data_IF_659272355440
#
_entry.id   IF_659272355440
#
_cell.length_a   1.000
_cell.length_b   1.000
_cell.length_c   1.000
_cell.angle_alpha   90.00
_cell.angle_beta   90.00
_cell.angle_gamma   90.00
#
_symmetry.space_group_name_H-M   'P 1'
#
loop_
_entity.id
_entity.type
_entity.pdbx_description
1 polymer ?
#
# COMPACT_ATOMS: atom_id res chain seq x y z
N UNK A 1 -1.37 46.13 6.12
CA UNK A 1 -2.41 45.46 6.37
C UNK A 1 -2.95 44.37 5.24
N UNK A 2 -2.69 43.24 5.93
CA UNK A 2 -3.25 41.90 5.03
C UNK A 2 -4.71 41.82 4.65
N UNK A 3 -4.68 42.15 3.74
CA UNK A 3 -6.50 41.91 2.94
C UNK A 3 -6.79 40.37 2.71
N UNK A 4 -7.50 39.95 4.13
CA UNK A 4 -8.05 39.02 3.65
C UNK A 4 -9.48 38.60 3.44
N UNK A 5 -9.22 38.20 2.08
CA UNK A 5 -10.71 38.66 1.30
C UNK A 5 -11.05 36.79 1.43
N UNK A 6 -12.76 36.94 1.93
CA UNK A 6 -13.00 35.25 1.80
C UNK A 6 -13.29 34.65 0.54
N UNK A 7 -12.59 33.34 0.15
CA UNK A 7 -12.58 32.75 -0.88
C UNK A 7 -13.71 31.77 -1.08
N UNK A 8 -15.36 32.13 -1.52
CA UNK A 8 -16.14 31.40 -1.40
C UNK A 8 -16.09 31.02 -2.87
N UNK A 9 -15.95 29.49 -2.92
CA UNK A 9 -16.22 28.98 -4.31
C UNK A 9 -16.98 27.63 -4.08
N UNK A 10 -18.36 27.84 -4.11
CA UNK A 10 -19.11 26.94 -4.21
C UNK A 10 -19.06 25.30 -4.69
N UNK A 11 -18.39 25.72 -6.02
CA UNK A 11 -17.99 24.13 -6.58
C UNK A 11 -16.81 23.41 -6.42
N UNK A 12 -15.69 24.39 -5.64
CA UNK A 12 -14.45 23.62 -5.09
C UNK A 12 -15.03 23.00 -4.00
N UNK A 13 -15.51 23.66 -3.34
CA UNK A 13 -16.01 23.31 -1.79
C UNK A 13 -16.96 22.22 -2.35
N UNK A 14 -17.73 21.65 -2.97
CA UNK A 14 -18.75 20.83 -3.18
C UNK A 14 -17.84 19.81 -3.45
N UNK A 15 -16.76 19.84 -4.36
CA UNK A 15 -15.81 19.02 -4.72
C UNK A 15 -15.16 18.39 -3.64
N UNK A 16 -14.78 19.25 -2.80
CA UNK A 16 -14.01 19.20 -1.94
C UNK A 16 -14.59 18.40 -0.27
N UNK A 17 -15.77 18.11 -0.19
CA UNK A 17 -16.62 17.21 0.23
C UNK A 17 -17.38 16.40 0.07
N UNK A 18 -17.31 16.28 -1.53
CA UNK A 18 -17.77 14.86 -2.12
C UNK A 18 -16.66 13.93 -1.82
N UNK A 19 -15.35 14.75 -2.31
CA UNK A 19 -14.08 13.85 -1.85
C UNK A 19 -13.71 13.42 -0.54
N UNK A 20 -13.92 14.33 0.69
CA UNK A 20 -13.92 13.62 2.01
C UNK A 20 -14.55 12.68 1.89
N UNK A 21 -16.10 12.58 1.85
CA UNK A 21 -16.88 11.46 1.93
C UNK A 21 -16.54 10.18 1.15
N UNK A 22 -16.01 10.42 -0.16
CA UNK A 22 -15.41 9.10 -0.93
C UNK A 22 -13.95 8.75 -0.21
N UNK A 23 -13.48 9.49 0.36
CA UNK A 23 -11.72 8.93 0.81
C UNK A 23 -12.41 8.30 2.19
N UNK A 24 -13.47 9.11 2.93
CA UNK A 24 -13.72 7.95 4.59
C UNK A 24 -14.46 6.47 3.51
N UNK A 25 -15.31 6.31 2.87
CA UNK A 25 -15.94 5.38 2.77
C UNK A 25 -14.90 4.48 2.28
N UNK A 26 -13.78 4.87 0.95
CA UNK A 26 -12.60 3.93 0.52
C UNK A 26 -11.56 3.43 1.79
N UNK A 27 -11.19 4.13 2.81
CA UNK A 27 -10.81 3.51 3.87
C UNK A 27 -11.37 2.89 4.67
N UNK A 28 -12.73 2.75 5.42
CA UNK A 28 -13.24 2.03 6.47
C UNK A 28 -13.60 0.92 6.04
N UNK A 29 -13.34 0.11 4.77
CA UNK A 29 -13.65 -1.13 4.64
C UNK A 29 -12.37 -1.91 5.07
N UNK A 30 -10.91 -0.98 5.11
CA UNK A 30 -9.90 -1.60 5.43
C UNK A 30 -9.90 -1.50 6.82
N UNK A 31 -9.76 -0.42 7.37
CA UNK A 31 -9.77 -0.37 8.99
C UNK A 31 -10.91 -1.24 9.33
N UNK A 32 -11.81 -1.87 9.04
CA UNK A 32 -12.97 -2.54 9.47
C UNK A 32 -12.53 -3.81 9.60
N UNK A 33 -11.42 -4.29 8.08
CA UNK A 33 -10.88 -5.47 8.15
C UNK A 33 -9.97 -6.04 9.29
N UNK A 34 -9.10 -4.99 9.40
CA UNK A 34 -8.37 -5.50 10.29
C UNK A 34 -8.70 -5.37 11.83
N UNK A 35 -9.46 -4.79 12.40
CA UNK A 35 -10.33 -4.57 13.53
C UNK A 35 -10.88 -5.67 13.69
N UNK A 36 -12.13 -5.90 12.74
CA UNK A 36 -12.92 -7.57 12.66
C UNK A 36 -11.94 -9.39 12.41
N UNK A 37 -10.78 -9.10 11.97
CA UNK A 37 -9.88 -10.23 11.82
C UNK A 37 -8.91 -10.14 12.98
N UNK A 38 -8.87 -8.88 13.60
CA UNK A 38 -8.01 -8.84 14.58
C UNK A 38 -6.16 -9.42 14.59
N UNK A 39 -6.12 -9.29 12.87
CA UNK A 39 -4.68 -9.77 12.48
C UNK A 39 -4.51 -8.70 11.34
N UNK A 40 -2.95 -8.19 11.25
CA UNK A 40 -2.50 -7.29 10.28
C UNK A 40 -2.22 -8.52 9.09
N UNK A 41 -2.64 -9.64 9.09
CA UNK A 41 -1.58 -10.56 7.84
C UNK A 41 -1.44 -9.93 6.46
N UNK A 42 -0.86 -10.02 5.56
CA UNK A 42 -0.68 -9.80 4.29
C UNK A 42 -0.34 -7.94 4.30
N UNK A 43 -0.38 -7.36 5.12
CA UNK A 43 0.22 -6.01 4.93
C UNK A 43 1.91 -5.93 4.81
N UNK A 44 2.25 -5.50 4.24
CA UNK A 44 3.82 -5.04 4.05
C UNK A 44 4.26 -4.32 5.04
N UNK A 45 5.04 -3.84 5.94
CA UNK A 45 5.56 -2.94 6.78
C UNK A 45 6.49 -1.75 5.58
N UNK A 46 7.61 -2.54 4.58
CA UNK A 46 7.86 -1.39 3.75
C UNK A 46 6.88 -0.27 3.13
N UNK A 47 5.67 -1.04 2.79
CA UNK A 47 4.14 -0.38 2.26
C UNK A 47 4.02 0.78 3.23
N UNK A 48 3.52 0.52 4.23
CA UNK A 48 3.41 1.38 5.17
C UNK A 48 4.34 2.72 5.44
N UNK A 49 5.43 1.79 5.48
CA UNK A 49 6.71 3.14 5.44
C UNK A 49 6.47 4.23 4.69
N UNK A 50 7.02 3.92 3.53
CA UNK A 50 7.40 4.44 2.13
C UNK A 50 5.03 5.42 2.09
N UNK A 51 4.44 4.43 2.45
CA UNK A 51 3.12 5.42 2.33
C UNK A 51 3.04 6.52 3.96
N UNK A 52 3.54 6.22 4.60
CA UNK A 52 3.14 6.83 6.18
C UNK A 52 4.25 8.47 5.81
N UNK A 53 5.44 8.49 5.21
CA UNK A 53 6.51 9.24 4.92
C UNK A 53 5.93 9.98 4.08
N UNK A 54 5.25 9.57 2.92
CA UNK A 54 4.55 10.09 1.16
C UNK A 54 3.79 11.26 2.18
N UNK A 55 3.10 10.67 2.38
CA UNK A 55 1.79 10.88 2.81
C UNK A 55 1.80 12.25 3.92
N UNK A 56 2.62 11.88 5.17
CA UNK A 56 3.04 13.04 5.85
C UNK A 56 3.69 14.90 5.04
N UNK A 57 4.56 13.85 4.00
CA UNK A 57 5.19 15.07 2.91
C UNK A 57 4.24 15.37 2.51
N UNK A 58 3.54 15.11 1.74
CA UNK A 58 1.87 15.55 1.13
C UNK A 58 1.51 16.78 2.12
N UNK A 59 0.86 15.84 2.84
CA UNK A 59 0.64 16.92 4.22
C UNK A 59 0.61 18.65 4.69
N UNK A 60 2.38 18.01 5.10
CA UNK A 60 2.97 19.21 4.89
C UNK A 60 3.16 20.41 4.31
N UNK A 61 3.20 19.50 2.74
CA UNK A 61 2.99 21.18 1.74
C UNK A 61 2.17 21.55 1.48
N UNK A 62 0.93 20.78 1.47
CA UNK A 62 -0.15 21.90 1.56
C UNK A 62 0.00 22.89 2.62
N UNK A 63 0.08 22.49 3.59
CA UNK A 63 -0.18 23.07 4.75
C UNK A 63 1.12 24.61 4.59
N UNK A 64 2.42 24.25 4.31
CA UNK A 64 3.03 25.08 3.88
C UNK A 64 2.69 25.99 2.92
N UNK A 65 2.22 25.86 1.68
CA UNK A 65 1.57 26.50 0.70
C UNK A 65 0.32 27.17 1.19
N UNK A 66 -0.64 26.72 1.62
CA UNK A 66 -1.62 27.79 1.94
C UNK A 66 -1.61 28.21 3.28
N UNK A 67 -0.36 28.52 3.96
CA UNK A 67 0.15 28.86 5.21
C UNK A 67 -0.85 30.13 5.46
N UNK A 68 -0.69 31.11 4.27
CA UNK A 68 -1.24 32.65 3.89
C UNK A 68 -3.24 32.48 4.65
N UNK A 69 -3.90 31.91 4.16
CA UNK A 69 -5.44 31.40 4.06
C UNK A 69 -5.42 30.94 5.52
N UNK A 70 -4.53 30.07 6.24
CA UNK A 70 -4.47 29.50 7.82
C UNK A 70 -4.28 30.86 8.75
N UNK A 71 -3.75 32.04 7.88
CA UNK A 71 -2.94 32.90 9.43
C UNK A 71 -4.78 34.00 9.21
N UNK A 72 -5.10 34.36 7.73
CA UNK A 72 -6.41 34.88 7.69
C UNK A 72 -7.55 34.02 8.46
N UNK A 73 -7.64 32.97 8.78
CA UNK A 73 -8.67 32.31 9.51
C UNK A 73 -8.76 33.14 10.93
N UNK A 74 -7.75 33.70 11.23
CA UNK A 74 -7.71 34.36 12.45
C UNK A 74 -8.82 35.50 12.86
N UNK A 75 -9.07 36.14 11.40
CA UNK A 75 -9.95 37.53 10.80
C UNK A 75 -11.15 37.32 10.28
N UNK A 76 -11.24 36.42 9.86
CA UNK A 76 -12.58 35.19 9.39
C UNK A 76 -13.64 35.10 9.67
N UNK A 77 -14.67 35.16 9.43
CA UNK A 77 -15.95 34.21 10.34
C UNK A 77 -15.50 32.60 10.10
N UNK A 78 -16.33 32.01 11.11
CA UNK A 78 -15.86 30.66 11.24
C UNK A 78 -15.97 29.49 10.09
N UNK A 79 -17.38 29.79 9.44
CA UNK A 79 -17.83 29.66 8.24
C UNK A 79 -16.77 29.79 7.04
N UNK A 80 -16.82 30.87 6.90
CA UNK A 80 -15.61 31.26 5.90
C UNK A 80 -14.27 30.70 5.63
N UNK A 81 -13.71 30.53 7.01
CA UNK A 81 -12.46 30.07 7.26
C UNK A 81 -12.34 28.43 6.97
N UNK A 82 -13.58 27.48 7.24
CA UNK A 82 -13.24 26.05 6.97
C UNK A 82 -13.84 25.89 5.71
N UNK A 83 -14.42 26.60 4.65
CA UNK A 83 -14.67 26.85 2.97
C UNK A 83 -12.90 26.58 2.87
N UNK A 84 -12.56 27.89 3.52
CA UNK A 84 -10.58 28.76 2.62
C UNK A 84 -10.16 27.31 3.00
N UNK A 85 -10.09 26.62 3.66
CA UNK A 85 -8.98 25.62 4.76
C UNK A 85 -9.37 24.06 3.85
N UNK A 86 -10.51 23.86 3.54
CA UNK A 86 -11.03 22.69 3.06
C UNK A 86 -10.33 21.91 2.48
N UNK A 87 -9.26 22.01 1.07
CA UNK A 87 -8.53 21.30 0.65
C UNK A 87 -7.08 21.01 1.94
N UNK A 88 -6.92 21.73 2.88
CA UNK A 88 -5.94 21.44 3.91
C UNK A 88 -6.60 19.97 4.57
N UNK A 89 -7.88 20.45 5.45
CA UNK A 89 -8.84 19.28 5.65
C UNK A 89 -8.69 18.01 4.89
N UNK A 90 -9.50 17.92 3.96
CA UNK A 90 -9.32 16.97 2.69
C UNK A 90 -7.53 15.92 2.60
N UNK A 91 -6.70 16.71 2.45
CA UNK A 91 -5.41 16.21 2.91
C UNK A 91 -5.24 15.99 4.18
N UNK A 92 -5.76 16.38 5.03
CA UNK A 92 -5.30 15.75 6.28
C UNK A 92 -6.11 14.90 6.66
N UNK A 93 -7.38 14.68 6.24
CA UNK A 93 -8.31 13.04 6.46
C UNK A 93 -7.40 11.96 6.07
N UNK A 94 -7.03 11.95 4.57
CA UNK A 94 -6.26 11.36 4.08
C UNK A 94 -4.85 10.73 4.47
N UNK A 95 -4.30 11.69 5.06
CA UNK A 95 -3.08 11.69 6.05
C UNK A 95 -3.26 10.55 7.39
N UNK A 96 -4.69 11.21 8.00
CA UNK A 96 -5.48 10.50 9.12
C UNK A 96 -5.46 9.27 9.30
N UNK A 97 -6.42 8.89 8.01
CA UNK A 97 -7.18 7.49 8.18
C UNK A 97 -6.06 6.36 7.24
N UNK A 98 -4.43 7.28 6.90
CA UNK A 98 -3.24 6.17 6.67
C UNK A 98 -2.86 5.82 7.76
N UNK A 99 -2.60 7.11 8.70
CA UNK A 99 -1.88 6.60 10.03
C UNK A 99 -2.50 5.84 10.79
N UNK A 100 -4.07 6.13 10.40
CA UNK A 100 -4.80 4.97 11.29
C UNK A 100 -4.43 3.39 10.92
N UNK A 101 -4.29 3.79 9.74
CA UNK A 101 -3.81 1.85 9.32
C UNK A 101 -2.58 1.70 9.99
N UNK A 102 -1.44 2.31 9.90
CA UNK A 102 -0.24 2.35 10.75
C UNK A 102 -0.78 1.51 11.91
N UNK A 103 -1.49 2.78 12.33
CA UNK A 103 -1.68 2.14 14.05
C UNK A 103 -1.90 0.75 14.08
N UNK A 104 -3.23 0.65 13.69
CA UNK A 104 -4.20 -0.70 13.90
C UNK A 104 -3.35 -2.07 13.05
N UNK A 105 -2.45 -1.36 12.37
CA UNK A 105 -0.75 -2.69 11.97
C UNK A 105 -0.56 -2.86 12.98
N UNK A 106 0.12 -1.85 14.11
CA UNK A 106 1.15 -2.28 14.96
C UNK A 106 0.16 -2.85 16.49
N UNK A 107 -0.91 -2.62 16.47
CA UNK A 107 -1.64 -2.93 17.82
C UNK A 107 -2.45 -4.43 17.17
N UNK A 108 -3.30 -4.57 16.11
CA UNK A 108 -3.51 -6.15 15.51
C UNK A 108 -2.35 -6.93 14.78
N UNK A 109 -1.07 -6.16 14.99
CA UNK A 109 0.09 -7.48 14.70
C UNK A 109 0.14 -8.86 14.90
N UNK A 110 -0.28 -9.51 14.20
CA UNK A 110 -0.56 -11.32 14.53
C UNK A 110 0.14 -11.75 15.51
N UNK A 111 0.05 -12.34 16.65
CA UNK A 111 0.81 -12.70 17.76
C UNK A 111 1.78 -13.84 17.20
N UNK A 112 1.13 -14.59 17.07
CA UNK A 112 2.13 -16.45 16.11
C UNK A 112 3.10 -15.63 15.49
N UNK A 113 3.06 -14.69 14.42
CA UNK A 113 4.22 -13.97 13.91
C UNK A 113 5.68 -12.98 14.25
N UNK A 114 5.07 -12.69 16.21
CA UNK A 114 6.19 -12.01 16.79
C UNK A 114 7.28 -12.73 17.18
N UNK A 115 7.08 -14.54 17.60
CA UNK A 115 7.84 -14.84 18.23
C UNK A 115 8.47 -15.85 17.25
N UNK A 116 9.80 -16.44 17.25
CA UNK A 116 10.37 -17.97 16.94
C UNK A 116 9.79 -18.78 17.36
N UNK A 117 8.92 -19.93 17.10
CA UNK A 117 8.97 -20.90 17.29
C UNK A 117 9.88 -21.89 17.20
N UNK A 118 10.52 -22.62 17.56
CA UNK A 118 11.94 -23.74 17.56
C UNK A 118 10.75 -24.82 17.54
N UNK A 119 11.55 -25.76 16.99
CA UNK A 119 11.03 -27.45 17.18
C UNK A 119 12.35 -28.01 17.32
N UNK A 120 11.96 -28.60 18.44
CA UNK A 120 13.05 -29.62 19.25
C UNK A 120 12.71 -30.80 18.81
N UNK A 121 13.62 -31.20 17.93
CA UNK A 121 14.03 -33.39 17.85
C UNK A 121 14.12 -33.55 19.08
N UNK A 122 13.01 -34.53 19.57
CA UNK A 122 13.56 -35.13 20.66
C UNK A 122 13.61 -36.60 20.10
N UNK A 123 14.95 -37.15 20.85
CA UNK A 123 15.88 -38.81 20.92
C UNK A 123 14.55 -39.55 20.44
N UNK A 124 14.09 -40.58 19.63
CA UNK A 124 13.28 -41.58 19.77
C UNK A 124 11.88 -41.50 19.02
N UNK A 125 11.99 -40.67 17.30
CA UNK A 125 10.52 -40.55 16.82
C UNK A 125 9.37 -39.82 17.34
N UNK A 126 9.53 -39.48 18.53
CA UNK A 126 8.59 -38.36 19.29
C UNK A 126 8.11 -37.39 18.60
N UNK A 127 7.15 -37.17 18.58
CA UNK A 127 6.42 -35.78 17.68
C UNK A 127 7.43 -34.82 18.40
N UNK A 128 8.11 -33.64 17.21
CA UNK A 128 8.63 -32.60 17.69
C UNK A 128 7.64 -31.55 18.58
N UNK A 129 8.60 -30.63 19.60
CA UNK A 129 7.57 -30.08 20.41
C UNK A 129 8.28 -28.85 20.03
N UNK A 130 6.92 -27.88 20.02
CA UNK A 130 6.85 -26.79 19.74
C UNK A 130 7.62 -25.89 20.72
N UNK A 131 8.52 -25.11 20.73
CA UNK A 131 8.74 -24.73 22.34
C UNK A 131 8.63 -23.09 21.91
N UNK A 132 7.84 -22.06 22.39
CA UNK A 132 7.38 -20.59 22.09
C UNK A 132 8.96 -19.92 22.60
N UNK A 133 9.99 -20.25 21.90
CA UNK A 133 10.97 -18.85 22.57
C UNK A 133 10.80 -17.39 22.55
N UNK A 134 11.37 -17.01 23.74
CA UNK A 134 10.92 -15.15 23.82
C UNK A 134 11.81 -14.70 22.76
N UNK A 135 12.17 -15.06 21.85
CA UNK A 135 13.50 -14.88 20.47
C UNK A 135 12.07 -13.84 19.06
N UNK A 136 12.33 -12.40 19.45
CA UNK A 136 11.20 -11.73 18.63
C UNK A 136 11.81 -12.36 17.15
N UNK A 137 10.59 -12.27 16.02
CA UNK A 137 11.00 -12.62 14.25
C UNK A 137 11.49 -11.30 13.61
N UNK A 138 12.26 -11.43 13.06
CA UNK A 138 13.17 -10.21 12.27
C UNK A 138 12.08 -9.35 11.65
N UNK A 139 10.48 -10.05 10.77
CA UNK A 139 9.79 -9.23 10.70
C UNK A 139 9.40 -8.33 11.59
N UNK A 140 9.08 -8.95 12.64
CA UNK A 140 8.26 -7.89 13.88
C UNK A 140 9.77 -7.37 14.49
N UNK A 141 10.61 -7.45 14.52
CA UNK A 141 11.93 -6.03 14.96
C UNK A 141 11.93 -4.90 13.67
N UNK A 142 11.74 -5.75 12.19
CA UNK A 142 12.06 -4.46 11.11
C UNK A 142 10.39 -4.00 11.39
N UNK A 143 9.32 -4.18 11.58
CA UNK A 143 8.01 -3.55 11.77
C UNK A 143 8.10 -2.34 13.00
N UNK A 144 8.72 -2.53 13.79
CA UNK A 144 8.93 -1.64 15.04
C UNK A 144 9.72 -0.72 14.63
N UNK A 145 11.31 -1.26 14.17
CA UNK A 145 12.10 -0.24 13.46
C UNK A 145 11.55 0.71 12.53
N UNK A 146 10.64 0.54 11.65
CA UNK A 146 10.55 1.13 10.55
C UNK A 146 8.62 1.93 11.14
N UNK A 147 8.41 1.59 12.11
CA UNK A 147 6.93 2.40 12.85
C UNK A 147 8.00 3.69 13.51
N UNK A 148 9.09 3.68 13.99
CA UNK A 148 10.05 4.49 14.72
C UNK A 148 10.43 5.27 13.92
N UNK A 149 11.14 5.21 13.13
CA UNK A 149 11.33 5.61 11.62
C UNK A 149 10.40 6.84 11.50
N UNK A 150 9.40 6.46 11.21
CA UNK A 150 7.89 6.58 10.24
C UNK A 150 7.39 7.99 10.94
N UNK A 151 7.38 7.53 12.64
CA UNK A 151 6.89 8.61 13.62
C UNK A 151 8.41 9.92 13.94
N UNK A 152 9.80 9.05 13.94
CA UNK A 152 10.82 10.48 13.70
C UNK A 152 10.67 11.10 12.69
N UNK A 153 10.20 10.82 11.48
CA UNK A 153 10.19 11.50 10.04
C UNK A 153 9.61 12.31 10.34
N UNK A 154 8.14 12.30 10.79
CA UNK A 154 6.82 12.56 10.76
C UNK A 154 7.01 14.04 11.95
N UNK A 155 7.64 13.56 13.21
CA UNK A 155 7.92 14.74 13.73
C UNK A 155 9.35 15.51 13.48
N UNK A 156 10.23 15.40 12.96
CA UNK A 156 11.14 16.42 11.97
C UNK A 156 10.41 16.94 10.83
N UNK A 157 9.79 16.58 10.18
CA UNK A 157 9.41 17.23 9.21
C UNK A 157 8.10 18.09 9.58
N UNK A 158 7.31 18.37 10.51
CA UNK A 158 6.74 19.08 11.28
C UNK A 158 7.50 19.78 11.84
N UNK A 159 8.29 19.53 13.00
CA UNK A 159 9.20 20.66 13.52
C UNK A 159 10.02 21.67 12.50
N UNK A 160 10.88 21.25 11.59
CA UNK A 160 10.80 22.27 10.28
C UNK A 160 10.18 22.77 9.66
N UNK A 161 9.22 22.69 9.15
CA UNK A 161 7.71 22.98 8.65
C UNK A 161 7.15 24.40 9.82
N UNK A 162 7.04 23.91 11.08
CA UNK A 162 6.62 25.23 12.03
C UNK A 162 7.89 26.33 12.16
N UNK A 163 9.43 25.46 12.03
CA UNK A 163 10.73 26.36 12.33
C UNK A 163 10.49 27.64 11.54
N UNK A 164 10.39 26.67 10.12
CA UNK A 164 10.23 28.09 9.00
C UNK A 164 8.87 29.02 8.78
N UNK A 165 8.01 27.90 9.09
CA UNK A 165 6.68 29.51 8.82
C UNK A 165 7.10 30.21 10.27
N UNK A 166 7.12 30.03 11.28
CA UNK A 166 7.71 31.00 12.32
C UNK A 166 8.81 31.97 12.35
N UNK A 167 9.86 31.25 11.78
CA UNK A 167 10.91 32.55 11.59
C UNK A 167 10.91 33.13 10.24
N UNK A 168 10.33 32.92 9.16
CA UNK A 168 10.15 33.61 7.86
C UNK A 168 9.01 34.22 7.59
N UNK A 169 8.10 35.38 8.20
CA UNK A 169 6.55 35.42 8.43
C UNK A 169 6.33 36.16 7.19
N UNK A 170 5.41 35.78 6.00
CA UNK A 170 5.26 36.64 4.97
C UNK A 170 4.69 38.27 5.28
N UNK A 171 4.89 38.71 4.76
CA UNK A 171 4.54 40.31 4.85
C UNK A 171 2.66 40.43 4.76
N UNK A 172 2.16 39.50 3.43
CA UNK A 172 1.05 39.17 2.97
C UNK A 172 0.75 37.80 2.50
N UNK A 173 -0.35 37.66 2.24
CA UNK A 173 -1.12 36.22 2.45
C UNK A 173 -0.30 35.57 1.00
N UNK A 174 -0.22 36.22 -0.21
CA UNK A 174 0.31 35.31 -1.05
C UNK A 174 1.82 35.88 -1.27
N UNK A 175 2.52 36.16 -0.50
CA UNK A 175 4.38 36.47 -0.89
C UNK A 175 4.77 35.08 0.24
N UNK A 176 5.76 34.57 -0.32
CA UNK A 176 6.14 32.82 0.17
C UNK A 176 8.23 33.33 0.38
N UNK A 177 8.87 33.60 1.56
CA UNK A 177 10.05 33.55 1.10
C UNK A 177 10.56 32.20 0.25
N UNK A 178 11.92 32.48 -0.16
CA UNK A 178 12.55 31.04 -0.95
C UNK A 178 12.89 30.13 -0.28
N UNK A 179 13.17 30.31 1.35
CA UNK A 179 13.40 28.89 2.18
C UNK A 179 12.20 28.23 2.20
N UNK A 180 10.81 28.74 2.69
CA UNK A 180 9.14 28.37 2.29
C UNK A 180 9.08 27.39 1.40
N UNK A 181 9.20 28.46 -0.48
CA UNK A 181 9.50 27.59 -1.25
C UNK A 181 10.09 26.54 -2.11
N UNK A 182 11.30 26.63 -1.01
CA UNK A 182 12.51 25.44 -1.15
C UNK A 182 11.87 23.95 -0.44
N UNK A 183 11.46 24.37 0.43
CA UNK A 183 10.77 23.41 1.91
C UNK A 183 9.70 22.75 1.22
N UNK A 184 8.62 23.74 0.21
CA UNK A 184 7.41 22.73 -0.29
C UNK A 184 7.70 22.12 -1.47
N UNK A 185 9.12 22.42 -2.09
CA UNK A 185 9.42 21.95 -2.75
C UNK A 185 9.88 20.39 -2.89
N UNK A 186 10.87 20.42 -1.63
CA UNK A 186 11.11 19.16 -1.09
C UNK A 186 9.98 18.48 -0.48
N UNK A 187 8.89 18.85 0.21
CA UNK A 187 8.46 18.06 0.55
C UNK A 187 7.23 17.41 -0.27
N UNK A 188 7.40 17.98 -1.60
CA UNK A 188 6.34 17.66 -3.06
C UNK A 188 6.85 17.00 -3.25
N UNK A 189 8.01 16.77 -4.04
CA UNK A 189 9.21 15.71 -4.81
C UNK A 189 9.42 14.67 -4.35
N UNK A 190 10.13 15.07 -2.88
CA UNK A 190 10.23 13.48 -1.52
C UNK A 190 8.78 12.81 -1.34
N UNK A 191 7.24 13.52 -1.64
CA UNK A 191 6.28 12.98 -1.38
C UNK A 191 5.63 11.79 -2.79
N UNK A 192 6.16 12.65 -3.78
CA UNK A 192 6.03 12.14 -5.35
C UNK A 192 6.89 10.88 -5.26
N UNK A 193 8.35 10.84 -5.01
CA UNK A 193 9.80 9.71 -5.02
C UNK A 193 9.26 8.66 -4.25
N UNK A 194 8.51 8.78 -3.07
CA UNK A 194 8.49 8.00 -2.00
C UNK A 194 6.81 6.71 -2.22
N UNK A 195 6.09 7.63 -2.86
CA UNK A 195 4.96 7.26 -3.68
C UNK A 195 5.09 6.45 -4.74
N UNK A 196 5.98 6.54 -5.42
CA UNK A 196 6.49 5.90 -6.65
C UNK A 196 7.10 4.48 -6.04
N UNK A 197 8.11 4.59 -5.25
CA UNK A 197 8.58 3.02 -4.49
C UNK A 197 7.86 2.11 -3.60
N UNK A 198 6.83 3.28 -2.80
CA UNK A 198 5.87 2.41 -2.39
C UNK A 198 4.95 1.83 -3.34
N UNK A 199 4.61 1.86 -4.56
CA UNK A 199 3.93 0.97 -5.56
C UNK A 199 4.66 0.35 -6.42
N UNK A 200 6.16 0.59 -6.60
CA UNK A 200 6.57 -0.20 -7.55
C UNK A 200 6.84 -1.86 -7.41
N UNK A 201 7.23 -2.24 -6.04
CA UNK A 201 6.97 -3.65 -5.84
C UNK A 201 5.83 -4.41 -5.88
N UNK A 202 4.82 -3.92 -5.94
CA UNK A 202 3.23 -4.36 -6.25
C UNK A 202 3.22 -4.64 -7.64
N UNK A 203 3.23 -3.16 -8.29
CA UNK A 203 3.04 -3.69 -9.99
C UNK A 203 4.89 -4.95 -10.63
N UNK A 204 5.33 -4.71 -9.86
CA UNK A 204 6.59 -5.43 -10.41
C UNK A 204 6.13 -7.23 -9.73
N UNK A 205 5.83 -7.29 -8.74
CA UNK A 205 5.40 -8.40 -8.46
C UNK A 205 4.05 -9.69 -8.86
N UNK A 206 3.05 -8.08 -9.52
CA UNK A 206 2.01 -8.39 -9.92
C UNK A 206 2.43 -8.55 -11.78
N UNK A 207 3.27 -8.24 -11.96
CA UNK A 207 3.83 -8.59 -13.70
C UNK A 207 4.34 -9.43 -13.84
N UNK A 208 5.59 -10.43 -12.63
CA UNK A 208 6.04 -11.35 -12.42
C UNK A 208 5.09 -12.32 -12.62
N UNK A 209 4.55 -12.37 -11.31
CA UNK A 209 3.42 -13.59 -11.53
C UNK A 209 2.10 -14.02 -12.25
N UNK A 210 2.18 -13.01 -13.04
CA UNK A 210 0.96 -13.04 -14.14
C UNK A 210 -0.88 -13.61 -13.91
N UNK A 211 -1.20 -12.94 -12.33
CA UNK A 211 -2.29 -13.85 -11.83
C UNK A 211 -2.55 -12.47 -10.83
N UNK A 212 -3.77 -12.03 -10.48
CA UNK A 212 -4.30 -10.88 -9.79
C UNK A 212 -4.16 -11.35 -8.05
N UNK A 213 -4.04 -12.48 -7.44
CA UNK A 213 -4.39 -13.08 -6.17
C UNK A 213 -5.30 -12.41 -5.26
N UNK A 214 -4.93 -12.05 -4.17
CA UNK A 214 -5.85 -11.05 -2.94
C UNK A 214 -5.95 -9.89 -3.30
N UNK A 215 -5.84 -8.86 -4.41
CA UNK A 215 -5.60 -7.48 -4.64
C UNK A 215 -7.01 -7.31 -4.71
N UNK A 216 -7.46 -6.07 -4.30
CA UNK A 216 -8.94 -5.56 -4.07
C UNK A 216 -9.29 -4.91 -5.15
N UNK A 217 -9.74 -5.69 -6.57
CA UNK A 217 -9.88 -5.00 -7.83
C UNK A 217 -11.45 -3.37 -7.20
N UNK A 218 -12.34 -4.04 -6.56
CA UNK A 218 -13.20 -2.66 -6.45
C UNK A 218 -12.79 -1.48 -5.51
N UNK A 219 -12.00 -1.73 -4.75
CA UNK A 219 -11.05 -0.56 -4.11
C UNK A 219 -10.19 0.10 -5.18
N UNK A 220 -10.05 -0.53 -6.14
CA UNK A 220 -8.82 0.23 -6.75
C UNK A 220 -9.63 0.88 -7.76
N UNK A 221 -11.05 0.51 -8.04
CA UNK A 221 -11.96 1.15 -8.96
C UNK A 221 -12.45 2.17 -8.47
N UNK A 222 -12.45 2.28 -7.37
CA UNK A 222 -13.29 3.71 -6.94
C UNK A 222 -12.08 4.53 -6.05
N UNK A 223 -10.72 4.15 -5.91
CA UNK A 223 -9.62 5.11 -6.07
C UNK A 223 -9.10 5.94 -7.15
N UNK A 224 -8.77 4.94 -8.43
CA UNK A 224 -8.25 5.61 -9.47
C UNK A 224 -8.91 6.82 -9.82
N UNK A 225 -10.46 6.72 -10.40
CA UNK A 225 -10.62 8.03 -9.91
C UNK A 225 -10.97 9.09 -8.96
N UNK A 226 -10.84 8.61 -8.30
CA UNK A 226 -10.57 9.55 -7.03
C UNK A 226 -9.35 10.63 -7.09
N UNK A 227 -8.17 9.42 -7.43
CA UNK A 227 -6.70 10.23 -7.63
C UNK A 227 -6.91 11.33 -8.93
N UNK A 228 -7.59 11.12 -9.78
CA UNK A 228 -7.61 12.26 -10.75
C UNK A 228 -8.21 13.36 -10.34
N UNK A 229 -9.74 13.16 -9.05
CA UNK A 229 -10.51 14.49 -8.93
C UNK A 229 -9.59 14.86 -7.68
N UNK A 230 -8.53 14.36 -7.08
CA UNK A 230 -7.76 14.75 -6.23
C UNK A 230 -6.61 15.88 -6.57
N UNK A 231 -6.50 15.27 -7.81
CA UNK A 231 -5.11 16.20 -8.66
C UNK A 231 -6.02 17.28 -9.10
N UNK A 232 -6.97 17.57 -9.57
CA UNK A 232 -7.78 18.26 -10.14
C UNK A 232 -7.95 19.15 -9.23
N UNK A 233 -8.48 18.25 -7.47
CA UNK A 233 -9.24 19.87 -6.61
C UNK A 233 -8.01 20.40 -5.92
N UNK A 234 -6.69 19.96 -6.44
CA UNK A 234 -5.32 20.64 -5.53
C UNK A 234 -4.78 21.81 -6.54
N UNK A 235 -4.62 20.98 -7.96
CA UNK A 235 -4.50 22.05 -9.23
C UNK A 235 -5.18 23.17 -9.50
N UNK A 236 -6.29 23.30 -9.15
CA UNK A 236 -7.75 24.83 -8.47
C UNK A 236 -7.24 25.57 -7.80
N UNK A 237 -6.65 25.05 -6.72
CA UNK A 237 -6.29 26.02 -5.84
C UNK A 237 -5.79 27.03 -5.82
N UNK A 238 -6.15 28.30 -5.24
CA UNK A 238 -5.46 29.68 -5.63
C UNK A 238 -3.77 28.96 -4.60
N UNK A 239 -2.66 29.50 -5.16
CA UNK A 239 -1.34 29.84 -4.40
C UNK A 239 -0.30 27.81 -4.63
N UNK A 240 -1.45 27.39 -5.00
CA UNK A 240 -0.63 25.59 -5.06
C UNK A 240 0.21 25.73 -6.57
N UNK A 241 0.90 24.61 -6.64
CA UNK A 241 1.67 24.45 -7.54
C UNK A 241 1.92 23.28 -8.28
N UNK A 242 2.85 22.56 -8.98
CA UNK A 242 2.87 21.59 -9.51
C UNK A 242 3.62 20.45 -8.40
N UNK A 243 4.18 20.70 -7.46
CA UNK A 243 4.79 20.18 -6.56
C UNK A 243 3.97 19.87 -5.52
N UNK A 244 2.62 20.38 -5.32
CA UNK A 244 1.31 20.09 -4.53
C UNK A 244 0.69 19.20 -4.63
N UNK A 245 0.02 18.99 -6.00
CA UNK A 245 -0.51 17.58 -6.67
C UNK A 245 0.52 16.54 -7.24
N UNK A 246 1.82 16.52 -7.62
CA UNK A 246 2.51 15.72 -8.08
C UNK A 246 2.34 14.29 -7.24
N UNK A 247 2.29 14.19 -6.02
CA UNK A 247 2.67 13.04 -5.11
C UNK A 247 0.69 12.19 -5.63
N UNK A 248 0.09 13.05 -5.42
CA UNK A 248 -1.41 12.41 -5.77
C UNK A 248 -1.57 11.77 -7.20
N UNK A 249 -0.68 12.45 -8.43
CA UNK A 249 -0.62 12.22 -9.75
C UNK A 249 0.43 11.11 -9.82
N UNK A 250 1.24 10.63 -9.18
CA UNK A 250 2.27 9.87 -9.45
C UNK A 250 1.51 8.59 -8.55
N UNK A 251 1.52 8.43 -7.47
CA UNK A 251 -0.08 7.69 -6.78
C UNK A 251 -0.71 7.27 -8.03
N UNK A 252 -1.51 8.22 -8.28
CA UNK A 252 -2.77 7.99 -9.10
C UNK A 252 -2.41 7.10 -10.05
N UNK A 253 -1.04 7.48 -10.82
CA UNK A 253 -0.68 6.80 -12.51
C UNK A 253 -0.08 5.13 -11.69
N UNK A 254 0.53 5.20 -10.73
CA UNK A 254 1.28 4.20 -10.53
C UNK A 254 -0.14 3.21 -10.09
N UNK A 255 -1.35 3.40 -9.33
CA UNK A 255 -2.62 2.74 -8.88
C UNK A 255 -3.53 2.41 -10.46
N UNK A 256 -3.40 3.18 -11.30
CA UNK A 256 -3.61 3.08 -12.82
C UNK A 256 -3.33 1.93 -12.85
N UNK A 257 -1.74 1.67 -13.45
CA UNK A 257 -1.12 1.23 -14.10
C UNK A 257 -1.49 -0.37 -13.24
N UNK A 258 -1.55 -0.29 -11.86
CA UNK A 258 -2.19 -1.62 -11.46
C UNK A 258 -3.22 -2.51 -11.45
N UNK A 259 -4.35 -1.43 -11.78
CA UNK A 259 -5.71 -1.52 -11.96
C UNK A 259 -6.08 -2.47 -13.14
N UNK A 260 -5.10 -1.84 -14.47
CA UNK A 260 -4.84 -2.23 -15.74
C UNK A 260 -4.52 -3.39 -15.70
N UNK A 261 -3.04 -3.89 -15.29
CA UNK A 261 -2.70 -4.95 -14.95
C UNK A 261 -3.94 -6.33 -14.33
N UNK A 262 -4.26 -5.84 -13.26
CA UNK A 262 -4.90 -6.54 -12.19
C UNK A 262 -6.58 -6.89 -13.83
N UNK A 263 -7.24 -6.28 -14.24
CA UNK A 263 -8.47 -6.41 -14.86
C UNK A 263 -7.96 -6.97 -16.49
N UNK A 264 -6.21 -6.89 -16.74
CA UNK A 264 -6.28 -8.26 -17.85
C UNK A 264 -5.90 -9.40 -17.61
N UNK A 265 -4.61 -9.20 -16.70
CA UNK A 265 -4.80 -10.68 -16.32
C UNK A 265 -6.28 -11.29 -15.18
N UNK A 266 -6.97 -11.22 -14.79
CA UNK A 266 -7.98 -11.74 -14.59
C UNK A 266 -9.06 -12.22 -15.72
N UNK A 267 -9.44 -11.14 -16.70
CA UNK A 267 -9.84 -11.19 -18.03
C UNK A 267 -8.88 -13.00 -18.79
N UNK A 268 -8.45 -12.88 -18.65
CA UNK A 268 -6.92 -13.70 -19.34
C UNK A 268 -7.39 -14.81 -17.97
N UNK A 269 -7.26 -15.40 -17.02
CA UNK A 269 -7.54 -16.35 -16.12
C UNK A 269 -9.02 -16.79 -16.35
N UNK A 270 -10.48 -16.05 -16.48
CA UNK A 270 -11.15 -16.46 -16.94
C UNK A 270 -11.63 -16.86 -17.99
N UNK A 271 -10.98 -16.38 -18.97
CA UNK A 271 -10.91 -17.09 -20.19
C UNK A 271 -10.44 -18.25 -20.15
N UNK A 272 -9.11 -18.47 -19.52
CA UNK A 272 -8.83 -19.71 -19.33
C UNK A 272 -9.18 -21.16 -18.18
N UNK A 273 -10.43 -20.03 -17.53
CA UNK A 273 -10.81 -20.92 -16.30
C UNK A 273 -10.52 -21.50 -15.35
N UNK A 274 -9.54 -20.45 -15.13
CA UNK A 274 -8.80 -20.05 -13.67
C UNK A 274 -9.34 -19.12 -12.73
N UNK A 275 -9.27 -19.63 -11.12
CA UNK A 275 -9.26 -19.02 -10.31
C UNK A 275 -8.27 -17.75 -10.16
N UNK A 276 -8.63 -16.54 -9.32
CA UNK A 276 -7.54 -15.52 -9.25
C UNK A 276 -6.33 -16.24 -8.58
N UNK A 277 -6.11 -16.71 -8.37
CA UNK A 277 -4.78 -17.66 -8.03
C UNK A 277 -4.12 -18.22 -8.84
N UNK A 278 -5.06 -18.49 -9.86
CA UNK A 278 -4.37 -19.22 -11.16
C UNK A 278 -4.68 -21.27 -11.22
N UNK A 279 -5.88 -21.32 -10.03
CA UNK A 279 -6.00 -22.55 -10.39
C UNK A 279 -7.37 -23.03 -11.15
N UNK A 280 -7.14 -24.41 -11.78
CA UNK A 280 -7.91 -24.51 -12.21
C UNK A 280 -9.62 -24.44 -11.75
N UNK A 281 -10.93 -23.95 -11.88
CA UNK A 281 -12.13 -23.80 -11.58
C UNK A 281 -12.85 -25.83 -11.72
N UNK A 282 -11.93 -26.34 -12.14
CA UNK A 282 -12.72 -27.63 -12.40
C UNK A 282 -11.41 -28.96 -12.66
N UNK A 283 -11.03 -28.09 -11.15
CA UNK A 283 -10.00 -29.76 -10.88
C UNK A 283 -10.85 -30.96 -10.39
N UNK A 284 -10.65 -31.89 -11.10
CA UNK A 284 -11.46 -33.36 -10.60
C UNK A 284 -10.82 -33.64 -9.35
N UNK A 285 -11.84 -33.97 -8.36
CA UNK A 285 -11.63 -34.51 -6.96
C UNK A 285 -10.54 -35.40 -7.03
N UNK A 286 -9.21 -34.56 -6.20
CA UNK A 286 -8.34 -34.64 -5.69
C UNK A 286 -8.47 -36.18 -5.27
N UNK A 287 -8.51 -37.54 -5.64
CA UNK A 287 -8.11 -38.39 -4.53
C UNK A 287 -7.89 -38.35 -3.12
N UNK A 288 -9.01 -38.24 -2.36
CA UNK A 288 -8.53 -38.36 -1.15
C UNK A 288 -7.49 -39.07 -0.75
N UNK A 289 -6.57 -38.53 -0.25
CA UNK A 289 -5.23 -39.88 0.48
C UNK A 289 -5.94 -40.42 1.45
N UNK A 290 -6.54 -41.43 1.29
CA UNK A 290 -7.58 -42.41 2.27
C UNK A 290 -6.31 -43.24 2.47
N UNK A 291 -5.73 -43.99 3.98
CA UNK A 291 -4.55 -44.82 3.96
C UNK A 291 -4.47 -46.13 3.61
N UNK A 292 -3.37 -46.67 3.54
CA UNK A 292 -2.84 -48.02 3.38
C UNK A 292 -2.01 -48.42 1.87
N UNK A 293 -0.79 -47.55 2.46
CA UNK A 293 0.30 -48.16 1.35
C UNK A 293 0.94 -49.38 2.19
N UNK A 294 1.27 -50.62 2.42
CA UNK A 294 2.09 -51.26 3.07
C UNK A 294 3.76 -51.24 3.26
N UNK A 295 3.99 -51.24 3.78
CA UNK A 295 5.51 -51.09 4.24
C UNK A 295 6.53 -51.75 3.08
N UNK A 296 7.14 -50.46 2.25
CA UNK A 296 8.04 -51.00 1.09
C UNK A 296 9.45 -51.08 1.49
N UNK A 297 10.10 -52.35 1.36
CA UNK A 297 11.60 -52.59 1.83
C UNK A 297 12.72 -52.28 2.24
N UNK A 298 13.63 -52.16 3.04
CA UNK A 298 14.87 -51.22 3.44
C UNK A 298 15.56 -51.00 2.03
N UNK A 299 15.69 -51.45 1.02
CA UNK A 299 16.34 -51.22 0.06
C UNK A 299 16.81 -49.44 -0.58
N UNK A 300 15.31 -48.97 -1.03
CA UNK A 300 15.13 -47.98 -1.49
C UNK A 300 15.54 -46.55 -0.85
N UNK A 301 15.75 -46.47 0.66
CA UNK A 301 16.14 -45.60 1.87
C UNK A 301 17.39 -45.76 1.63
N UNK A 302 18.41 -46.25 1.19
CA UNK A 302 19.79 -46.73 1.56
C UNK A 302 20.28 -45.96 -0.60
N UNK A 303 19.93 -46.23 -1.03
CA UNK A 303 20.13 -45.33 -2.05
C UNK A 303 19.70 -43.82 -2.48
N UNK A 304 18.70 -43.28 -1.93
CA UNK A 304 18.20 -41.57 -1.28
C UNK A 304 19.24 -41.74 -0.29
N UNK A 305 19.72 -42.07 0.27
CA UNK A 305 21.01 -41.37 1.75
C UNK A 305 22.14 -40.99 0.97
N UNK A 306 22.57 -42.01 -0.11
CA UNK A 306 24.09 -41.67 -0.36
C UNK A 306 24.09 -40.70 -1.54
N UNK A 307 22.93 -40.26 -2.16
CA UNK A 307 22.69 -39.36 -3.06
C UNK A 307 22.89 -37.77 -2.65
N UNK A 308 22.21 -37.20 -1.39
CA UNK A 308 22.02 -36.72 -0.75
C UNK A 308 23.52 -36.65 0.18
N UNK A 309 23.97 -37.07 0.74
CA UNK A 309 25.44 -36.64 1.13
C UNK A 309 26.54 -36.29 0.22
N UNK A 310 26.47 -36.15 -0.95
CA UNK A 310 27.45 -35.73 -1.87
C UNK A 310 27.43 -34.31 -1.99
N UNK A 311 26.61 -33.44 -1.43
CA UNK A 311 26.28 -32.15 -2.17
C UNK A 311 26.36 -31.19 -0.91
N UNK A 312 26.72 -31.63 0.32
CA UNK A 312 26.89 -30.43 1.06
C UNK A 312 28.32 -30.04 1.31
N UNK A 313 29.51 -30.05 0.58
CA UNK A 313 30.80 -30.11 0.71
C UNK A 313 31.50 -29.26 -0.23
N UNK A 314 30.60 -27.96 -0.41
CA UNK A 314 31.51 -26.46 -0.99
C UNK A 314 30.65 -25.26 -0.59
N UNK A 315 30.63 -24.67 0.81
CA UNK A 315 30.75 -23.36 0.36
C UNK A 315 32.34 -22.77 0.51
N UNK A 316 32.33 -21.74 -0.90
CA UNK A 316 32.97 -20.07 -0.33
C UNK A 316 32.98 -19.71 -2.12
N UNK A 317 32.36 -18.46 -1.30
CA UNK A 317 32.46 -17.60 -2.48
C UNK A 317 31.62 -16.87 -4.09
N UNK A 318 31.18 -15.92 -3.86
CA UNK A 318 31.40 -15.24 -4.85
C UNK A 318 29.75 -15.46 -5.19
N UNK A 319 28.84 -13.40 -5.96
CA UNK A 319 27.47 -13.77 -6.43
C UNK A 319 27.29 -14.31 -7.67
N UNK A 320 26.11 -14.90 -8.17
CA UNK A 320 25.96 -15.43 -9.71
C UNK A 320 24.26 -15.16 -9.73
N UNK A 321 24.25 -14.57 -10.31
CA UNK A 321 22.30 -14.09 -10.95
C UNK A 321 22.30 -15.62 -11.66
N UNK A 322 20.82 -16.62 -10.73
CA UNK A 322 20.40 -17.30 -11.64
C UNK A 322 18.81 -17.47 -12.15
N UNK A 323 19.07 -17.07 -13.13
CA UNK A 323 17.59 -17.61 -14.04
C UNK A 323 17.18 -18.89 -13.94
N UNK A 324 15.99 -19.14 -12.76
CA UNK A 324 15.29 -20.26 -13.05
C UNK A 324 14.12 -20.11 -13.33
N UNK A 325 13.98 -20.01 -14.70
CA UNK A 325 12.55 -20.47 -15.32
C UNK A 325 11.71 -21.36 -14.87
N UNK A 326 10.33 -21.54 -14.14
CA UNK A 326 9.82 -22.53 -14.03
C UNK A 326 9.06 -22.53 -15.32
N UNK A 327 9.04 -23.43 -15.68
CA UNK A 327 8.22 -23.86 -17.20
C UNK A 327 6.76 -23.75 -17.10
N UNK A 328 5.88 -22.86 -17.33
CA UNK A 328 4.40 -23.56 -17.47
C UNK A 328 3.79 -24.45 -18.49
N UNK A 329 3.60 -25.39 -18.01
CA UNK A 329 2.86 -26.52 -18.74
C UNK A 329 1.54 -25.47 -19.54
N UNK A 330 1.70 -26.51 -20.92
CA UNK A 330 0.39 -26.65 -21.90
C UNK A 330 -0.07 -25.39 -22.49
N UNK A 331 1.14 -25.55 -23.50
CA UNK A 331 0.75 -25.07 -25.14
C UNK A 331 -0.07 -26.45 -25.25
N UNK A 332 -1.45 -26.50 -25.36
CA UNK A 332 -1.82 -27.51 -26.42
C UNK A 332 -3.49 -26.70 -26.91
N UNK A 333 -3.84 -26.96 -28.07
CA UNK A 333 -4.58 -25.91 -28.80
C UNK A 333 -6.27 -26.21 -28.68
N UNK A 334 -6.82 -25.26 -29.17
CA UNK A 334 -8.55 -25.47 -29.74
C UNK A 334 -9.28 -25.74 -28.25
N UNK A 335 -10.23 -24.68 -28.00
CA UNK A 335 -11.52 -25.16 -28.98
C UNK A 335 -11.95 -23.39 -28.67
N UNK A 336 -12.93 -22.99 -29.74
CA UNK A 336 -13.57 -21.83 -29.54
C UNK A 336 -14.84 -22.57 -28.73
N UNK A 337 -15.53 -21.80 -28.09
CA UNK A 337 -17.36 -21.36 -28.40
C UNK A 337 -17.58 -19.97 -27.02
N UNK A 338 -18.32 -19.22 -28.04
CA UNK A 338 -19.12 -17.84 -27.72
C UNK A 338 -20.21 -17.87 -26.99
N UNK A 339 -20.03 -16.96 -26.00
CA UNK A 339 -21.38 -16.51 -24.99
C UNK A 339 -20.78 -15.01 -25.10
N UNK A 340 -21.99 -14.68 -25.85
CA UNK A 340 -21.98 -13.23 -25.42
C UNK A 340 -22.80 -12.42 -24.59
N UNK A 341 -22.22 -11.42 -23.91
CA UNK A 341 -23.06 -10.68 -23.46
C UNK A 341 -24.12 -11.03 -22.09
N UNK A 342 -23.74 -10.61 -20.63
CA UNK A 342 -24.49 -10.06 -19.65
C UNK A 342 -23.72 -9.79 -18.68
N UNK A 343 -23.28 -8.43 -18.15
CA UNK A 343 -23.51 -7.90 -16.68
C UNK A 343 -21.95 -7.65 -16.43
N UNK A 344 -21.29 -6.82 -17.00
CA UNK A 344 -20.14 -5.49 -16.58
C UNK A 344 -20.35 -5.49 -14.59
N UNK A 345 -21.30 -5.21 -14.57
CA UNK A 345 -21.41 -4.55 -13.26
C UNK A 345 -21.87 -6.09 -12.36
N UNK A 346 -21.91 -7.72 -12.88
CA UNK A 346 -21.46 -8.14 -11.84
C UNK A 346 -20.07 -9.00 -11.58
N UNK A 347 -19.83 -8.45 -12.51
CA UNK A 347 -18.55 -9.16 -12.83
C UNK A 347 -17.07 -8.14 -11.49
N UNK A 348 -17.93 -6.84 -10.71
CA UNK A 348 -17.38 -6.38 -9.84
C UNK A 348 -17.78 -6.77 -8.01
N UNK A 349 -18.54 -7.88 -8.64
CA UNK A 349 -19.28 -8.52 -6.97
C UNK A 349 -18.94 -9.95 -6.31
N UNK A 350 -17.54 -10.36 -7.06
CA UNK A 350 -17.15 -11.75 -7.16
C UNK A 350 -16.05 -11.67 -6.69
#
# INVERSE_FOLDING_TARGET
MSICEPHHDVAANALTAFMCVGITVSYLPQHWRIISAKSSEGFSPWFLLLGGMSSASGMLNIIVVQWGIVKCCRVLSFGSCIESIAGIFQLALVWVLFVMILVLYMIYYPPHLKYVEVDVDLPNDMPPQHIKTHVKREEWKLSITLSWVIFWHIAFLIFVTFLLLTTNPAPDGGYRSHQIELWATFLGVSSAILAMFQYTPQIAHTWRIKHVGALSIPMMCIQTPGAILMVLSIAIRPGTNWTTWIPYAVAGVMQGILLVMCIIFRARQHALGLDDFGRPLNAPPSYASSPDVPPTTPAVEAAVGDAVRSDVRSEHGVDVVVLAGEATPLLSGKQRDAAKGKGLLRWLKR
#
